data_IF_350219493279
#
_entry.id   IF_350219493279
#
_cell.length_a   1.000
_cell.length_b   1.000
_cell.length_c   1.000
_cell.angle_alpha   90.00
_cell.angle_beta   90.00
_cell.angle_gamma   90.00
#
_symmetry.space_group_name_H-M   'P 1'
#
loop_
_entity.id
_entity.type
_entity.pdbx_description
1 polymer ?
#
# COMPACT_ATOMS: atom_id res chain seq x y z
N UNK A 1 -16.77 2.82 5.80
CA UNK A 1 -16.69 3.09 4.52
C UNK A 1 -15.27 3.51 4.11
N UNK A 2 -14.35 3.75 4.89
CA UNK A 2 -12.65 3.83 4.88
C UNK A 2 -12.02 2.09 4.30
N UNK A 3 -12.59 1.45 5.35
CA UNK A 3 -12.38 -0.49 5.05
C UNK A 3 -12.73 -1.17 4.01
N UNK A 4 -13.39 -0.70 3.65
CA UNK A 4 -14.37 -1.33 2.33
C UNK A 4 -13.53 -1.26 1.26
N UNK A 5 -13.39 0.25 0.77
CA UNK A 5 -12.35 0.69 -0.23
C UNK A 5 -11.19 0.28 -0.21
N UNK A 6 -10.48 -0.13 0.57
CA UNK A 6 -9.05 -0.74 1.15
C UNK A 6 -8.85 -2.14 0.73
N UNK A 7 -10.26 -2.35 1.21
CA UNK A 7 -10.36 -3.91 1.39
C UNK A 7 -10.48 -4.17 -0.02
N UNK A 8 -11.37 -4.00 -0.95
CA UNK A 8 -11.13 -3.93 -2.55
C UNK A 8 -10.33 -3.35 -3.07
N UNK A 9 -9.98 -2.81 -2.86
CA UNK A 9 -8.45 -2.18 -3.90
C UNK A 9 -6.95 -2.97 -3.47
N UNK A 10 -7.17 -3.48 -2.18
CA UNK A 10 -6.36 -4.85 -1.95
C UNK A 10 -6.67 -6.37 -2.76
N UNK A 11 -7.93 -6.38 -3.19
CA UNK A 11 -8.50 -7.88 -3.82
C UNK A 11 -8.37 -7.43 -5.04
N UNK A 12 -8.17 -6.38 -5.86
CA UNK A 12 -8.19 -5.94 -7.03
C UNK A 12 -6.63 -6.23 -7.79
N UNK A 13 -5.85 -5.99 -6.54
CA UNK A 13 -4.38 -6.11 -7.02
C UNK A 13 -3.73 -7.41 -6.72
N UNK A 14 -4.80 -8.61 -6.02
CA UNK A 14 -3.89 -9.97 -5.44
C UNK A 14 -4.69 -11.25 -6.21
N UNK A 15 -6.27 -10.97 -7.39
CA UNK A 15 -6.30 -11.64 -7.95
C UNK A 15 -5.86 -11.76 -9.42
N UNK A 16 -5.07 -11.15 -9.73
CA UNK A 16 -4.50 -11.44 -11.11
C UNK A 16 -2.84 -12.93 -10.97
N UNK A 17 -4.09 -14.10 -10.62
CA UNK A 17 -2.64 -15.06 -9.36
C UNK A 17 -3.26 -16.01 -9.85
N UNK A 18 -4.55 -16.81 -10.92
CA UNK A 18 -4.73 -17.96 -11.19
C UNK A 18 -3.88 -18.51 -12.36
N UNK A 19 -2.57 -18.61 -11.96
CA UNK A 19 -2.02 -19.38 -13.14
C UNK A 19 -1.57 -20.83 -12.17
N UNK A 20 -3.00 -21.72 -12.58
CA UNK A 20 -2.40 -23.28 -12.08
C UNK A 20 -1.84 -23.58 -12.84
N UNK A 21 -0.23 -23.94 -12.16
CA UNK A 21 0.45 -25.37 -12.41
C UNK A 21 0.77 -26.44 -11.29
N UNK A 22 1.10 -27.25 -11.57
CA UNK A 22 1.09 -28.81 -10.24
C UNK A 22 2.54 -28.65 -10.83
N UNK A 23 2.52 -29.47 -10.14
CA UNK A 23 4.42 -30.62 -9.66
C UNK A 23 5.43 -29.67 -9.53
N UNK A 24 5.84 -29.83 -8.53
CA UNK A 24 7.67 -30.04 -8.33
C UNK A 24 8.28 -30.01 -8.97
N UNK A 25 9.34 -28.83 -7.97
CA UNK A 25 10.79 -28.92 -7.81
C UNK A 25 11.02 -27.27 -7.34
N UNK A 26 11.18 -27.18 -6.31
CA UNK A 26 11.74 -26.42 -5.53
C UNK A 26 13.22 -26.26 -5.40
N UNK A 27 13.74 -25.47 -6.58
CA UNK A 27 14.51 -24.99 -6.15
C UNK A 27 15.41 -23.82 -7.42
N UNK A 28 15.58 -22.02 -6.54
CA UNK A 28 16.18 -21.38 -7.19
C UNK A 28 15.63 -20.17 -6.55
N UNK A 29 15.84 -19.46 -5.44
CA UNK A 29 16.24 -17.96 -4.63
C UNK A 29 16.24 -16.98 -5.31
N UNK A 30 15.21 -16.31 -6.05
CA UNK A 30 15.61 -15.05 -6.78
C UNK A 30 15.69 -13.97 -5.24
N UNK A 31 16.72 -13.60 -4.76
CA UNK A 31 17.03 -12.30 -4.06
C UNK A 31 16.14 -12.16 -3.81
N UNK A 32 15.65 -11.04 -2.45
CA UNK A 32 14.61 -10.80 -1.74
C UNK A 32 15.15 -9.15 -2.46
N UNK A 33 14.80 -8.33 -3.11
CA UNK A 33 14.93 -7.15 -3.32
C UNK A 33 14.56 -6.36 -1.65
N UNK A 34 15.65 -5.27 -1.62
CA UNK A 34 15.34 -4.79 0.02
C UNK A 34 14.30 -4.31 0.16
N UNK A 35 13.55 -3.95 -1.05
CA UNK A 35 11.73 -3.13 -1.08
C UNK A 35 10.91 -4.72 0.05
N UNK A 36 11.59 -6.59 0.10
CA UNK A 36 10.46 -6.66 0.58
C UNK A 36 11.50 -7.23 2.07
N UNK A 37 12.21 -6.62 2.42
CA UNK A 37 12.79 -6.81 3.76
C UNK A 37 11.91 -6.17 4.77
N UNK A 38 11.33 -4.67 4.36
CA UNK A 38 9.90 -4.04 4.74
C UNK A 38 8.87 -5.09 5.38
N UNK A 39 8.79 -5.87 4.07
CA UNK A 39 7.44 -6.97 4.31
C UNK A 39 7.34 -8.27 4.07
N UNK A 40 8.01 -8.39 5.80
CA UNK A 40 8.42 -10.21 6.21
C UNK A 40 7.56 -10.58 5.85
N UNK A 41 6.05 -10.48 6.22
CA UNK A 41 4.89 -11.20 6.28
C UNK A 41 4.25 -11.56 4.86
N UNK A 42 4.56 -10.79 3.56
CA UNK A 42 4.05 -10.96 2.47
C UNK A 42 5.33 -12.50 1.59
N UNK A 43 4.14 -13.11 0.48
CA UNK A 43 5.18 -14.17 -0.38
C UNK A 43 5.79 -13.38 -1.06
N UNK A 44 7.00 -13.90 -1.97
CA UNK A 44 7.85 -13.10 -2.58
C UNK A 44 7.28 -13.81 -4.04
N UNK A 45 6.87 -12.88 -4.61
CA UNK A 45 6.63 -12.80 -5.84
C UNK A 45 7.69 -13.48 -6.73
N UNK A 46 7.28 -14.94 -7.60
CA UNK A 46 7.87 -15.67 -8.30
C UNK A 46 7.17 -15.14 -10.32
N UNK A 47 8.78 -14.43 -10.97
CA UNK A 47 8.76 -14.77 -12.21
C UNK A 47 9.41 -15.54 -13.36
N UNK A 48 8.96 -16.18 -13.99
CA UNK A 48 9.44 -17.01 -15.28
C UNK A 48 10.89 -16.61 -15.11
N UNK A 49 12.11 -17.21 -15.28
CA UNK A 49 13.49 -17.11 -15.74
C UNK A 49 13.32 -16.31 -16.96
N UNK A 50 12.93 -16.26 -17.99
CA UNK A 50 12.59 -15.68 -19.32
C UNK A 50 12.18 -14.38 -18.69
N UNK A 51 11.71 -14.13 -18.31
CA UNK A 51 10.95 -12.97 -17.75
C UNK A 51 9.26 -12.58 -17.82
N UNK A 52 8.86 -12.21 -17.84
CA UNK A 52 7.43 -11.69 -18.39
C UNK A 52 7.09 -11.26 -20.01
N UNK A 53 5.93 -11.58 -20.82
CA UNK A 53 6.19 -11.10 -22.04
C UNK A 53 5.83 -9.46 -21.73
N UNK A 54 5.84 -9.30 -23.54
CA UNK A 54 5.57 -7.54 -23.20
C UNK A 54 4.10 -7.41 -22.96
N UNK A 55 3.10 -8.09 -23.60
CA UNK A 55 1.77 -8.14 -23.01
C UNK A 55 1.29 -8.03 -21.56
N UNK A 56 2.22 -9.24 -20.67
CA UNK A 56 1.54 -9.07 -19.47
C UNK A 56 2.37 -7.87 -19.14
N UNK A 57 3.50 -7.27 -19.39
CA UNK A 57 4.38 -6.00 -18.68
C UNK A 57 2.98 -4.77 -18.78
N UNK A 58 2.62 -4.54 -20.43
CA UNK A 58 1.60 -3.47 -20.14
C UNK A 58 0.41 -3.88 -19.80
N UNK A 59 -0.38 -4.83 -19.25
CA UNK A 59 -1.18 -4.91 -18.27
C UNK A 59 -1.30 -4.75 -17.20
N UNK A 60 0.51 -5.27 -16.74
CA UNK A 60 0.46 -4.81 -15.49
C UNK A 60 0.70 -3.40 -14.80
N UNK A 61 1.36 -2.58 -16.50
CA UNK A 61 1.75 -1.41 -15.76
C UNK A 61 -0.20 -0.28 -16.01
N UNK A 62 -0.90 -0.69 -17.20
CA UNK A 62 -2.09 -0.50 -17.20
C UNK A 62 -2.72 -0.52 -15.53
N UNK A 63 -2.67 -1.57 -15.33
CA UNK A 63 -3.18 -1.71 -13.96
C UNK A 63 -2.85 -1.26 -12.85
N UNK A 64 -1.47 -0.89 -12.63
CA UNK A 64 -0.57 -0.33 -11.81
C UNK A 64 -1.84 1.39 -11.94
N UNK A 65 -1.43 1.98 -13.19
CA UNK A 65 -1.59 3.32 -13.26
C UNK A 65 -3.01 3.83 -13.24
N UNK A 66 -4.10 2.86 -13.13
CA UNK A 66 -5.35 3.12 -12.78
C UNK A 66 -5.50 2.39 -11.53
N UNK A 67 -4.57 1.90 -10.75
CA UNK A 67 -4.83 1.79 -9.11
C UNK A 67 -4.16 3.04 -8.43
N UNK A 68 -3.58 3.61 -9.16
CA UNK A 68 -2.82 4.77 -8.52
C UNK A 68 -3.84 5.77 -8.41
N UNK A 69 -4.56 5.87 -9.91
CA UNK A 69 -5.33 7.11 -9.71
C UNK A 69 -6.74 6.72 -9.23
N UNK A 70 -7.03 5.25 -8.70
CA UNK A 70 -8.36 5.06 -7.75
C UNK A 70 -7.77 5.83 -6.50
N UNK A 71 -6.89 5.33 -5.88
CA UNK A 71 -6.12 5.65 -4.72
C UNK A 71 -6.10 7.10 -4.37
N UNK A 72 -5.45 7.92 -5.83
CA UNK A 72 -5.50 9.11 -5.59
C UNK A 72 -6.85 10.31 -4.86
N UNK A 73 -7.73 9.28 -5.60
CA UNK A 73 -9.13 9.78 -5.74
C UNK A 73 -9.66 9.31 -4.35
N UNK A 74 -9.43 8.80 -3.56
CA UNK A 74 -10.01 7.84 -2.39
C UNK A 74 -9.09 8.26 -1.22
N UNK A 75 -7.64 8.65 -1.48
CA UNK A 75 -6.80 9.76 -0.44
C UNK A 75 -7.69 10.72 -0.31
N UNK A 76 -7.72 11.78 -1.44
CA UNK A 76 -8.02 12.62 -1.96
C UNK A 76 -9.69 13.08 -1.12
N UNK A 77 -10.92 12.03 -1.48
CA UNK A 77 -12.32 12.11 -0.69
C UNK A 77 -11.67 11.76 1.03
N UNK A 78 -11.15 10.98 1.83
CA UNK A 78 -10.39 10.64 2.53
C UNK A 78 -9.90 11.94 3.11
N UNK A 79 -9.33 12.45 3.11
CA UNK A 79 -8.40 13.55 3.38
C UNK A 79 -9.98 14.77 3.82
N UNK A 80 -10.66 14.96 3.08
CA UNK A 80 -11.80 15.97 2.85
C UNK A 80 -12.52 15.57 3.50
N UNK A 81 -12.84 14.88 4.05
CA UNK A 81 -13.56 14.04 5.06
C UNK A 81 -13.46 14.50 6.33
N UNK A 82 -12.16 13.74 7.02
CA UNK A 82 -11.35 14.12 7.95
C UNK A 82 -11.07 15.49 8.25
N UNK A 83 -10.53 16.47 7.41
CA UNK A 83 -10.63 17.73 7.43
C UNK A 83 -12.06 18.52 8.36
N UNK A 84 -12.91 18.17 7.82
CA UNK A 84 -14.17 18.25 8.04
C UNK A 84 -14.83 17.74 9.46
N UNK A 85 -14.13 16.86 9.93
CA UNK A 85 -14.59 15.92 11.44
C UNK A 85 -14.06 17.25 12.55
N UNK A 86 -14.91 16.62 13.37
CA UNK A 86 -14.79 17.69 15.05
C UNK A 86 -13.68 17.23 15.52
N UNK A 87 -13.26 17.90 15.75
CA UNK A 87 -11.46 17.50 16.50
C UNK A 87 -12.07 16.73 18.10
N UNK A 88 -12.22 15.36 18.36
CA UNK A 88 -12.32 15.16 19.66
C UNK A 88 -11.41 15.93 20.73
N UNK A 89 -12.68 15.83 21.99
CA UNK A 89 -12.24 16.73 23.07
C UNK A 89 -10.89 16.03 23.85
N UNK A 90 -10.93 14.67 23.64
CA UNK A 90 -9.98 14.03 24.35
C UNK A 90 -8.26 14.12 23.34
N UNK A 91 -8.29 14.44 22.35
CA UNK A 91 -7.37 15.01 22.10
C UNK A 91 -6.96 16.43 22.44
N UNK A 92 -7.95 17.62 22.62
CA UNK A 92 -8.07 18.64 22.96
C UNK A 92 -7.51 18.69 24.45
N UNK A 93 -7.63 18.17 25.24
CA UNK A 93 -7.12 17.58 26.96
C UNK A 93 -5.78 17.30 27.08
N UNK A 94 -5.60 16.88 25.98
CA UNK A 94 -3.88 15.78 26.08
C UNK A 94 -2.90 17.05 25.47
N UNK A 95 -3.21 18.15 24.85
CA UNK A 95 -2.77 19.23 24.02
C UNK A 95 -1.75 20.00 25.19
N UNK A 96 -0.57 20.17 24.56
CA UNK A 96 0.68 20.32 25.43
C UNK A 96 0.17 22.24 25.57
N UNK A 97 0.50 22.54 26.78
CA UNK A 97 -0.46 23.86 26.83
C UNK A 97 0.98 25.47 26.42
N UNK A 98 2.06 24.74 25.51
CA UNK A 98 2.75 25.59 25.02
C UNK A 98 2.78 24.74 23.65
N UNK A 99 2.63 25.55 22.14
CA UNK A 99 2.58 24.73 21.07
C UNK A 99 4.27 24.75 20.95
N UNK A 100 5.54 25.36 21.42
CA UNK A 100 6.71 25.23 21.37
C UNK A 100 6.82 23.67 21.76
N UNK A 101 6.33 23.01 22.94
CA UNK A 101 6.40 21.80 23.24
C UNK A 101 5.81 21.15 22.14
N UNK A 102 5.02 21.15 21.52
CA UNK A 102 4.51 20.71 20.58
C UNK A 102 5.00 20.53 18.96
N UNK A 103 6.52 21.57 18.95
CA UNK A 103 6.81 20.79 17.73
C UNK A 103 8.39 20.62 17.91
N UNK A 104 8.49 20.23 19.31
CA UNK A 104 9.82 19.87 19.74
C UNK A 104 11.06 20.57 19.84
N UNK A 105 10.88 21.97 19.40
CA UNK A 105 11.29 23.08 19.48
C UNK A 105 11.85 24.05 20.85
N UNK A 106 12.65 23.18 21.22
CA UNK A 106 13.35 23.48 22.71
C UNK A 106 14.02 24.89 22.07
N UNK A 107 14.19 25.99 22.53
CA UNK A 107 15.00 27.10 22.32
C UNK A 107 16.12 26.97 23.06
N UNK A 108 17.67 26.80 22.64
CA UNK A 108 18.48 26.96 23.05
C UNK A 108 18.86 28.16 22.50
#
# INVERSE_FOLDING_TARGET
>A
MVATVFGELWRLCTDEGNMVQRDGVALMCGRPSIRQEEKWWLPNPKVPPKGLSVDARKRLQQCRDCTNQILKAALAINSNVHAKMEIPNAYLETLPKVWVSMLGLQML
#
